data_IF_395353664128
#
_entry.id   IF_395353664128
#
_cell.length_a   1.000
_cell.length_b   1.000
_cell.length_c   1.000
_cell.angle_alpha   90.00
_cell.angle_beta   90.00
_cell.angle_gamma   90.00
#
_symmetry.space_group_name_H-M   'P 1'
#
loop_
_entity.id
_entity.type
_entity.pdbx_description
1 polymer ?
#
# COMPACT_ATOMS: atom_id res chain seq x y z
N UNK A 1 26.26 3.51 -11.44
CA UNK A 1 26.67 3.34 -9.84
C UNK A 1 27.97 2.20 -10.27
N UNK A 2 28.61 2.10 -8.83
CA UNK A 2 29.32 0.59 -8.75
C UNK A 2 28.38 -0.41 -8.25
N UNK A 3 28.87 -1.69 -9.21
CA UNK A 3 27.74 -2.88 -8.92
C UNK A 3 27.38 -3.06 -7.20
N UNK A 4 28.75 -2.99 -6.71
CA UNK A 4 28.39 -3.30 -4.91
C UNK A 4 27.30 -2.40 -4.50
N UNK A 5 27.12 -1.03 -5.28
CA UNK A 5 26.44 0.09 -4.49
C UNK A 5 24.59 0.01 -4.86
N UNK A 6 24.31 -1.19 -6.16
CA UNK A 6 22.89 -1.39 -6.21
C UNK A 6 22.54 -2.27 -5.53
N UNK A 7 21.80 -2.03 -4.92
CA UNK A 7 20.66 -2.67 -3.63
C UNK A 7 19.66 -3.92 -4.39
N UNK A 8 19.87 -5.54 -3.97
CA UNK A 8 18.84 -6.26 -4.36
C UNK A 8 17.57 -6.02 -4.12
N UNK A 9 16.67 -5.99 -4.80
CA UNK A 9 15.55 -5.61 -4.56
C UNK A 9 14.57 -7.24 -5.41
N UNK A 10 13.18 -7.29 -4.94
CA UNK A 10 12.67 -7.93 -5.20
C UNK A 10 11.35 -7.75 -5.24
N UNK A 11 10.52 -6.54 -6.58
CA UNK A 11 9.50 -5.76 -6.64
C UNK A 11 8.73 -6.23 -7.39
N UNK A 12 8.77 -7.21 -7.54
CA UNK A 12 7.65 -8.23 -8.66
C UNK A 12 6.97 -8.94 -7.93
N UNK A 13 5.14 -8.53 -7.94
CA UNK A 13 4.11 -9.35 -6.99
C UNK A 13 4.13 -10.66 -7.74
N UNK A 14 3.97 -11.80 -7.32
CA UNK A 14 3.58 -13.33 -7.58
C UNK A 14 1.77 -12.69 -8.56
N UNK A 15 2.33 -13.68 -9.33
CA UNK A 15 1.04 -13.54 -10.34
C UNK A 15 -0.34 -13.82 -9.34
N UNK A 16 0.03 -15.14 -8.81
CA UNK A 16 -1.21 -15.89 -8.03
C UNK A 16 -1.84 -14.72 -7.00
N UNK A 17 -1.09 -13.42 -6.63
CA UNK A 17 -1.49 -12.57 -5.23
C UNK A 17 -2.19 -11.07 -6.26
N UNK A 18 -2.10 -11.22 -7.60
CA UNK A 18 -2.69 -10.04 -8.43
C UNK A 18 -4.13 -10.44 -9.24
N UNK A 19 -4.54 -9.39 -8.78
CA UNK A 19 -6.13 -8.81 -9.22
C UNK A 19 -6.09 -7.64 -10.15
N UNK A 20 -6.63 -8.09 -11.30
CA UNK A 20 -6.22 -6.65 -12.55
C UNK A 20 -7.35 -6.54 -13.31
N UNK A 21 -8.00 -5.58 -13.73
CA UNK A 21 -8.92 -4.71 -14.93
C UNK A 21 -7.86 -4.10 -15.63
N UNK A 22 -8.98 -2.91 -16.56
CA UNK A 22 -7.76 -2.36 -17.47
C UNK A 22 -7.20 -1.49 -17.01
N UNK A 23 -7.92 -0.74 -15.78
CA UNK A 23 -6.71 0.70 -15.45
C UNK A 23 -6.70 0.71 -14.15
N UNK A 24 -7.43 -1.17 -13.12
CA UNK A 24 -6.45 -1.06 -11.88
C UNK A 24 -5.62 -2.19 -11.80
N UNK A 25 -4.99 -2.46 -10.41
CA UNK A 25 -4.46 -3.43 -10.28
C UNK A 25 -4.64 -3.85 -8.64
N UNK A 26 -5.05 -4.77 -8.19
CA UNK A 26 -4.96 -4.87 -6.51
C UNK A 26 -4.14 -6.27 -6.24
N UNK A 27 -2.71 -6.01 -5.67
CA UNK A 27 -1.84 -7.36 -5.05
C UNK A 27 -2.44 -7.81 -3.61
N UNK A 28 -2.44 -8.72 -3.42
CA UNK A 28 -2.78 -9.45 -1.81
C UNK A 28 -1.24 -10.10 -1.89
N UNK A 29 -0.49 -9.12 -0.74
CA UNK A 29 0.69 -9.31 -0.88
C UNK A 29 0.93 -10.08 0.83
N UNK A 30 0.20 -9.86 1.60
CA UNK A 30 0.11 -10.68 2.83
C UNK A 30 -1.54 -10.78 3.26
N UNK A 31 -1.54 -11.65 4.00
CA UNK A 31 -3.38 -11.17 4.80
C UNK A 31 -3.63 -10.32 4.74
N UNK A 32 -2.43 -9.71 5.55
CA UNK A 32 -2.76 -7.74 6.44
C UNK A 32 -2.41 -6.95 5.57
N UNK A 33 -1.66 -7.46 4.04
CA UNK A 33 -0.87 -6.23 3.26
C UNK A 33 -1.61 -6.45 1.75
N UNK A 34 -2.31 -5.42 1.39
CA UNK A 34 -2.42 -4.92 0.31
C UNK A 34 -1.85 -3.81 -0.81
N UNK A 35 -1.86 -4.34 -2.05
CA UNK A 35 -1.21 -2.77 -2.56
C UNK A 35 -2.65 -2.48 -3.62
N UNK A 36 -2.44 -1.23 -3.91
CA UNK A 36 -3.66 -0.54 -4.40
C UNK A 36 -3.54 0.38 -5.66
N UNK A 37 -3.40 0.08 -6.80
CA UNK A 37 -3.08 0.62 -8.03
C UNK A 37 -4.40 0.81 -9.01
N UNK A 38 -4.29 2.38 -9.25
CA UNK A 38 -4.81 3.00 -10.74
C UNK A 38 -3.99 3.86 -11.56
N UNK A 39 -4.32 3.14 -12.81
CA UNK A 39 -3.83 3.80 -13.75
C UNK A 39 -4.14 4.08 -15.00
N UNK A 40 -4.55 5.26 -15.16
CA UNK A 40 -5.71 5.69 -16.64
C UNK A 40 -5.19 4.71 -17.74
N UNK A 41 -3.91 4.81 -17.98
CA UNK A 41 -3.18 4.03 -19.21
C UNK A 41 -3.44 2.67 -19.08
N UNK A 42 -3.60 1.83 -17.87
CA UNK A 42 -3.33 0.57 -18.16
C UNK A 42 -1.97 -0.14 -17.42
N UNK A 43 -0.98 1.25 -17.50
CA UNK A 43 0.30 0.94 -17.08
C UNK A 43 0.87 0.84 -15.60
N UNK A 44 1.01 -0.30 -14.77
CA UNK A 44 1.62 -0.24 -13.54
C UNK A 44 2.86 0.15 -13.10
N UNK A 45 3.36 -0.04 -11.79
CA UNK A 45 5.13 0.29 -11.51
C UNK A 45 5.40 -1.05 -10.74
N UNK A 46 5.94 -2.03 -11.98
CA UNK A 46 6.70 -3.17 -10.82
C UNK A 46 8.18 -3.16 -10.57
N UNK A 47 8.82 -1.91 -10.81
CA UNK A 47 9.85 -1.45 -10.67
C UNK A 47 9.83 -1.18 -8.90
N UNK A 48 11.13 -1.53 -8.10
CA UNK A 48 11.30 -1.08 -6.54
C UNK A 48 10.98 0.41 -6.98
N UNK A 49 10.84 1.02 -5.40
CA UNK A 49 10.78 2.38 -5.60
C UNK A 49 11.69 2.85 -3.75
N UNK A 50 11.87 4.38 -3.80
CA UNK A 50 12.40 4.62 -2.83
C UNK A 50 12.01 3.99 -1.12
N UNK A 51 10.61 4.11 -1.73
CA UNK A 51 9.67 3.52 -0.20
C UNK A 51 9.72 1.50 -0.10
N UNK A 52 9.47 1.40 -0.93
CA UNK A 52 9.15 -0.08 -1.34
C UNK A 52 9.87 -0.96 -2.14
N UNK A 53 10.66 -2.06 -1.71
CA UNK A 53 12.00 -2.65 -2.56
C UNK A 53 11.23 -4.46 -2.56
N UNK A 54 10.63 -4.55 -1.91
CA UNK A 54 10.18 -6.28 -2.13
C UNK A 54 8.65 -6.12 -2.54
N UNK A 55 8.16 -6.72 -2.84
CA UNK A 55 6.53 -7.93 -3.09
C UNK A 55 6.81 -8.61 -3.65
N UNK A 56 8.08 -9.74 -3.11
CA UNK A 56 7.61 -11.02 -3.52
C UNK A 56 7.60 -11.25 -2.53
N UNK A 57 6.13 -12.12 -2.24
CA UNK A 57 5.44 -12.56 -0.94
C UNK A 57 4.89 -14.04 -1.33
N UNK A 58 4.95 -15.09 -0.57
CA UNK A 58 4.34 -16.14 -0.82
C UNK A 58 2.97 -16.28 -1.00
N UNK A 59 2.15 -16.91 -2.18
CA UNK A 59 0.84 -16.99 -2.34
C UNK A 59 0.36 -16.68 -0.96
N UNK A 60 -0.87 -15.72 -0.88
CA UNK A 60 -1.48 -15.23 0.07
C UNK A 60 -3.10 -15.95 -0.28
N UNK A 61 -3.68 -16.77 1.58
CA UNK A 61 -5.03 -16.86 0.75
C UNK A 61 -6.34 -15.55 1.01
N UNK A 62 -7.15 -15.55 0.07
CA UNK A 62 -8.26 -14.56 -0.07
C UNK A 62 -9.41 -15.03 -0.70
N UNK A 63 -10.26 -15.07 -0.51
CA UNK A 63 -11.76 -15.10 -1.22
C UNK A 63 -11.66 -13.68 -2.28
N UNK A 64 -12.45 -14.28 -3.48
CA UNK A 64 -12.69 -13.34 -4.34
C UNK A 64 -13.93 -13.60 -4.89
N UNK A 65 -14.77 -12.46 -4.41
CA UNK A 65 -16.08 -11.87 -5.35
C UNK A 65 -16.03 -11.05 -6.65
N UNK A 66 -16.56 -11.20 -7.29
CA UNK A 66 -16.36 -9.93 -8.57
C UNK A 66 -17.81 -10.51 -9.71
N UNK A 67 -18.25 -8.72 -9.87
CA UNK A 67 -19.40 -8.75 -10.55
C UNK A 67 -18.53 -8.01 -11.73
N UNK A 68 -19.73 -7.89 -13.17
CA UNK A 68 -18.89 -6.65 -13.97
C UNK A 68 -18.76 -5.43 -13.13
N UNK A 69 -19.28 -4.32 -12.07
CA UNK A 69 -19.26 -3.33 -11.37
C UNK A 69 -18.81 -2.95 -10.25
N UNK A 70 -18.12 -4.64 -9.81
CA UNK A 70 -17.76 -4.23 -8.05
C UNK A 70 -16.83 -5.45 -8.29
N UNK A 71 -15.97 -5.39 -6.80
CA UNK A 71 -14.95 -6.86 -6.63
C UNK A 71 -14.83 -6.63 -5.06
N UNK A 72 -15.29 -7.68 -4.66
CA UNK A 72 -14.72 -7.73 -3.47
C UNK A 72 -13.19 -8.75 -3.08
N UNK A 73 -12.53 -8.44 -2.42
CA UNK A 73 -11.35 -9.33 -1.44
C UNK A 73 -11.50 -9.62 -0.03
N UNK A 74 -11.52 -10.74 0.02
CA UNK A 74 -11.85 -10.76 1.44
C UNK A 74 -10.45 -11.84 2.17
N UNK A 75 -9.48 -11.21 3.30
CA UNK A 75 -8.66 -12.21 3.72
C UNK A 75 -9.35 -12.42 5.06
N UNK A 76 -8.69 -12.82 5.89
CA UNK A 76 -8.52 -13.01 7.30
C UNK A 76 -8.49 -11.76 8.12
N UNK A 77 -7.60 -10.85 7.84
CA UNK A 77 -7.52 -9.71 8.31
C UNK A 77 -7.80 -7.90 7.40
N UNK A 78 -8.38 -8.21 6.30
CA UNK A 78 -9.20 -7.58 5.64
C UNK A 78 -10.28 -7.44 4.99
N UNK A 79 -11.26 -6.84 4.49
CA UNK A 79 -12.24 -7.07 3.54
C UNK A 79 -12.51 -5.29 2.47
N UNK A 80 -11.88 -5.86 1.55
CA UNK A 80 -12.15 -4.25 0.40
C UNK A 80 -12.92 -4.92 -0.30
N UNK A 81 -13.74 -3.74 -0.66
CA UNK A 81 -14.92 -3.71 -1.74
C UNK A 81 -15.08 -2.09 -2.49
N UNK A 82 -14.71 -2.34 -4.10
CA UNK A 82 -14.74 -1.95 -4.89
C UNK A 82 -15.25 -1.86 -6.21
N UNK A 83 -15.32 -0.55 -6.66
CA UNK A 83 -16.39 -0.56 -7.85
C UNK A 83 -15.77 -0.43 -9.07
N UNK A 84 -14.56 -0.74 -9.51
CA UNK A 84 -13.58 -1.01 -10.50
C UNK A 84 -13.46 -0.14 -11.61
N UNK A 85 -13.94 1.65 -11.03
CA UNK A 85 -13.42 2.63 -11.59
C UNK A 85 -12.26 3.95 -10.46
N UNK A 86 -12.07 4.72 -11.17
CA UNK A 86 -10.65 5.38 -10.02
C UNK A 86 -11.44 5.51 -9.15
N UNK A 87 -9.96 5.36 -8.13
CA UNK A 87 -10.32 5.72 -6.86
C UNK A 87 -10.92 6.25 -6.19
N UNK A 88 -11.96 6.45 -5.34
CA UNK A 88 -12.84 7.87 -4.96
C UNK A 88 -13.70 7.05 -3.38
N UNK A 89 -13.80 8.05 -2.55
CA UNK A 89 -15.01 7.70 -1.21
C UNK A 89 -15.51 6.97 -1.29
N UNK A 90 -16.25 7.03 -2.43
CA UNK A 90 -17.42 6.28 -2.48
C UNK A 90 -17.31 4.56 -3.46
N UNK A 91 -16.16 5.10 -3.82
CA UNK A 91 -15.91 3.52 -5.11
C UNK A 91 -14.87 2.63 -4.38
N UNK A 92 -13.62 2.85 -3.18
CA UNK A 92 -13.01 2.26 -2.76
C UNK A 92 -13.14 2.10 -0.85
N UNK A 93 -13.38 0.87 -0.29
CA UNK A 93 -13.30 0.93 1.07
C UNK A 93 -12.62 -0.58 1.35
N UNK A 94 -12.38 -0.46 2.28
CA UNK A 94 -11.52 -1.82 3.03
C UNK A 94 -12.02 -1.15 4.76
N UNK A 95 -12.02 -2.63 5.47
CA UNK A 95 -12.76 -2.62 6.75
C UNK A 95 -11.41 -3.62 7.22
N UNK A 96 -10.71 -3.58 8.36
CA UNK A 96 -9.59 -3.94 9.43
C UNK A 96 -10.57 -4.67 9.32
N UNK A 97 -10.33 -6.40 9.78
CA UNK A 97 -11.02 -7.25 10.52
C UNK A 97 -10.14 -7.89 11.98
N UNK A 98 -11.01 -7.48 13.01
CA UNK A 98 -9.97 -7.96 14.28
C UNK A 98 -10.57 -7.41 15.76
N UNK A 99 -10.02 -7.27 16.53
CA UNK A 99 -10.66 -7.15 17.88
C UNK A 99 -10.20 -5.54 17.97
N UNK A 100 -10.60 -4.78 17.09
CA UNK A 100 -10.32 -3.21 17.50
C UNK A 100 -11.77 -2.57 16.83
N UNK A 101 -11.99 -1.33 17.40
CA UNK A 101 -13.21 -0.55 17.64
C UNK A 101 -13.90 -0.56 16.25
N UNK A 102 -15.21 -1.08 16.16
CA UNK A 102 -15.79 -1.57 14.90
C UNK A 102 -16.28 0.03 14.52
N UNK A 103 -16.18 1.08 15.16
CA UNK A 103 -16.39 2.56 14.44
C UNK A 103 -15.77 3.25 13.41
N UNK A 104 -13.97 2.94 14.08
CA UNK A 104 -13.25 3.21 12.69
C UNK A 104 -12.25 2.38 12.21
N UNK A 105 -12.34 0.70 12.25
CA UNK A 105 -12.08 0.21 11.32
C UNK A 105 -11.95 -0.04 10.03
N UNK A 106 -12.93 0.70 9.30
CA UNK A 106 -13.20 1.38 7.56
C UNK A 106 -12.50 2.48 7.62
N UNK A 107 -12.28 2.09 6.32
CA UNK A 107 -11.19 3.32 5.49
C UNK A 107 -11.81 3.41 4.10
N UNK A 108 -12.26 4.49 3.74
CA UNK A 108 -12.63 4.70 2.49
C UNK A 108 -11.34 5.65 1.94
N UNK A 109 -11.32 5.35 0.54
CA UNK A 109 -10.63 6.22 -0.11
C UNK A 109 -10.46 7.58 -0.22
N UNK A 110 -8.96 8.10 0.56
CA UNK A 110 -8.59 9.51 1.21
C UNK A 110 -9.10 9.48 2.64
N UNK A 111 -9.34 8.87 3.14
CA UNK A 111 -10.34 9.43 4.84
C UNK A 111 -8.48 9.59 5.36
N UNK A 112 -8.56 9.90 6.32
CA UNK A 112 -7.69 10.19 7.35
C UNK A 112 -7.44 9.25 8.41
N UNK A 113 -6.38 8.84 9.18
CA UNK A 113 -6.41 7.70 10.48
C UNK A 113 -5.43 8.38 11.10
N UNK A 114 -5.12 7.87 12.49
CA UNK A 114 -4.99 8.06 13.73
C UNK A 114 -4.02 6.96 13.54
N UNK A 115 -2.28 7.24 13.37
CA UNK A 115 -1.30 6.54 13.33
C UNK A 115 -0.51 6.66 14.06
N UNK A 116 0.39 6.25 14.63
CA UNK A 116 0.89 6.58 15.72
C UNK A 116 2.52 7.46 15.66
N UNK A 117 2.34 8.31 14.30
CA UNK A 117 3.60 8.96 14.03
C UNK A 117 4.96 8.27 13.20
N UNK A 118 4.90 8.49 12.02
CA UNK A 118 6.34 7.94 11.33
C UNK A 118 7.49 8.82 12.03
N UNK A 119 8.20 9.52 11.01
CA UNK A 119 9.57 10.10 10.96
C UNK A 119 9.22 11.13 10.39
N UNK A 120 10.69 12.44 10.30
CA UNK A 120 10.77 13.68 9.99
C UNK A 120 12.18 13.31 9.13
N UNK A 121 11.90 14.25 8.20
CA UNK A 121 13.62 13.75 7.20
C UNK A 121 14.46 14.92 8.01
N UNK A 122 14.20 15.51 8.48
CA UNK A 122 15.27 16.53 9.27
C UNK A 122 14.88 17.27 10.26
N UNK A 123 15.78 17.25 10.91
CA UNK A 123 15.47 18.34 12.51
C UNK A 123 16.47 19.98 12.40
N UNK A 124 16.76 20.17 11.33
CA UNK A 124 17.17 20.93 10.98
C UNK A 124 16.67 22.33 11.18
N UNK A 125 17.16 23.17 11.94
CA UNK A 125 16.30 24.07 11.92
C UNK A 125 15.24 24.15 12.89
N UNK A 126 14.78 23.31 13.55
CA UNK A 126 13.59 22.84 14.39
C UNK A 126 13.89 23.54 15.32
N UNK A 127 12.76 24.15 16.19
CA UNK A 127 12.92 25.28 17.31
C UNK A 127 11.54 24.38 17.36
N UNK A 128 11.83 23.40 18.80
CA UNK A 128 10.34 22.66 19.47
C UNK A 128 9.81 22.00 18.75
N UNK A 129 8.41 21.71 18.50
CA UNK A 129 7.83 20.11 18.17
C UNK A 129 7.44 20.00 16.47
N UNK A 130 7.52 19.27 15.60
CA UNK A 130 7.78 19.60 13.85
C UNK A 130 6.77 18.39 14.15
N UNK A 131 5.79 18.60 12.48
CA UNK A 131 5.01 17.52 12.42
C UNK A 131 5.94 16.43 11.75
N UNK A 132 5.85 14.60 12.24
CA UNK A 132 5.76 14.00 11.74
C UNK A 132 4.89 13.72 10.57
N UNK A 133 5.60 12.72 9.65
CA UNK A 133 4.92 11.81 8.67
C UNK A 133 4.05 10.56 9.04
N UNK A 134 3.23 10.34 8.45
CA UNK A 134 2.22 9.34 8.82
C UNK A 134 3.44 7.72 8.81
N UNK A 135 2.70 7.49 9.65
CA UNK A 135 3.38 5.62 9.91
C UNK A 135 2.99 4.98 9.21
N UNK A 136 3.25 3.37 9.33
CA UNK A 136 2.63 2.33 9.31
C UNK A 136 1.97 1.84 10.05
N UNK A 137 1.78 2.12 11.46
CA UNK A 137 0.90 1.33 12.54
C UNK A 137 -0.02 2.72 13.08
N UNK A 138 -0.88 2.18 13.41
CA UNK A 138 -2.14 2.98 13.60
C UNK A 138 -2.98 2.63 15.27
N UNK A 139 -3.70 2.99 15.41
CA UNK A 139 -4.84 2.82 16.86
C UNK A 139 -6.01 2.76 16.02
N UNK A 140 -6.19 2.40 14.67
CA UNK A 140 -7.59 1.92 14.29
C UNK A 140 -7.36 0.70 13.22
N UNK A 141 -6.21 0.00 14.13
CA UNK A 141 -6.02 -1.32 13.10
C UNK A 141 -5.32 -1.46 11.96
N UNK A 142 -5.43 -0.22 11.07
CA UNK A 142 -4.80 -0.06 10.06
C UNK A 142 -3.86 1.37 9.47
N UNK A 143 -3.21 1.61 8.68
CA UNK A 143 -2.54 2.54 8.24
C UNK A 143 -2.63 2.45 6.55
N UNK A 144 -1.97 3.43 5.94
CA UNK A 144 -2.26 3.47 4.40
C UNK A 144 -1.32 4.39 3.80
N UNK A 145 0.17 3.81 3.08
CA UNK A 145 0.96 4.59 2.72
C UNK A 145 0.89 4.83 1.21
N UNK A 146 1.03 6.22 0.67
CA UNK A 146 1.17 6.41 -0.58
C UNK A 146 2.16 6.55 -1.14
N UNK A 147 2.35 5.80 -1.58
CA UNK A 147 4.19 5.43 -3.01
C UNK A 147 3.54 6.41 -4.38
N UNK A 148 2.95 6.82 -4.54
CA UNK A 148 2.49 7.54 -6.09
C UNK A 148 3.23 8.75 -6.68
N UNK A 149 4.24 8.49 -5.48
CA UNK A 149 5.19 10.11 -5.97
C UNK A 149 6.46 9.45 -5.50
N UNK A 150 6.76 8.67 -4.96
CA UNK A 150 7.98 7.80 -4.76
C UNK A 150 8.95 7.02 -5.86
N UNK A 151 10.13 8.06 -6.05
CA UNK A 151 10.98 7.72 -7.04
C UNK A 151 11.18 6.24 -7.40
N UNK A 152 11.17 6.00 -8.96
CA UNK A 152 11.30 4.14 -9.13
C UNK A 152 13.10 4.10 -9.01
N UNK A 153 13.25 3.20 -8.55
CA UNK A 153 15.05 2.35 -8.68
C UNK A 153 14.60 1.99 -9.70
N UNK A 154 15.88 2.86 -11.02
CA UNK A 154 16.57 1.95 -12.07
C UNK A 154 17.39 0.84 -12.12
N UNK A 155 17.49 -0.44 -12.49
CA UNK A 155 18.86 -1.35 -12.46
C UNK A 155 20.24 -1.51 -12.64
N UNK A 156 20.61 0.25 -12.89
CA UNK A 156 21.57 1.06 -12.94
C UNK A 156 22.06 1.62 -11.25
N UNK A 157 21.41 1.63 -10.55
CA UNK A 157 20.69 1.54 -9.24
C UNK A 157 20.08 3.73 -9.71
N UNK A 158 20.14 4.17 -10.10
CA UNK A 158 19.87 5.67 -10.30
C UNK A 158 18.22 5.54 -10.24
N UNK A 159 17.91 6.48 -9.41
CA UNK A 159 16.51 6.96 -9.32
C UNK A 159 15.69 7.68 -10.47
N UNK A 160 14.44 7.27 -10.76
CA UNK A 160 13.93 8.11 -12.14
C UNK A 160 11.89 8.88 -11.30
N UNK A 161 11.72 9.65 -12.18
CA UNK A 161 9.94 9.42 -11.76
C UNK A 161 9.23 8.82 -12.01
N UNK A 162 8.14 8.41 -11.28
CA UNK A 162 7.68 7.56 -11.84
C UNK A 162 6.30 8.52 -12.97
N UNK A 163 5.37 7.90 -13.27
CA UNK A 163 4.18 8.23 -14.21
C UNK A 163 3.91 8.95 -13.73
N UNK A 164 3.24 10.04 -13.95
CA UNK A 164 1.59 11.13 -13.58
C UNK A 164 0.48 10.24 -13.82
N UNK A 165 -0.23 11.00 -12.40
CA UNK A 165 -2.03 10.52 -12.64
C UNK A 165 -1.92 9.04 -12.37
N UNK A 166 -1.00 8.55 -11.97
CA UNK A 166 -0.93 6.92 -10.98
C UNK A 166 -1.16 7.42 -10.17
N UNK A 167 -2.26 6.10 -9.10
CA UNK A 167 -1.99 5.74 -7.51
C UNK A 167 -1.21 4.55 -7.59
N UNK A 168 -0.50 4.72 -6.59
CA UNK A 168 -0.48 3.63 -6.08
C UNK A 168 0.17 3.86 -4.46
N UNK A 169 -0.68 2.62 -3.80
CA UNK A 169 -1.17 2.90 -1.89
C UNK A 169 -1.18 1.72 -1.54
N UNK A 170 -0.83 1.30 -0.43
CA UNK A 170 -0.52 0.09 0.26
C UNK A 170 -1.27 0.37 1.55
N UNK A 171 -2.44 -0.76 1.88
CA UNK A 171 -3.24 -1.00 2.90
C UNK A 171 -2.57 -1.57 3.81
N UNK A 172 -1.71 -1.25 5.45
CA UNK A 172 -1.47 -2.45 6.64
C UNK A 172 -2.70 -2.61 7.13
N UNK A 173 -3.25 -3.83 7.39
CA UNK A 173 -4.57 -4.37 8.07
C UNK A 173 -3.78 -5.46 9.29
N UNK A 174 -2.90 -4.49 9.80
CA UNK A 174 -2.48 -5.77 11.09
C UNK A 174 -2.93 -5.50 12.17
N UNK A 175 -3.94 -4.91 12.38
CA UNK A 175 -4.34 -4.21 13.77
C UNK A 175 -3.43 -3.74 14.55
N UNK A 176 -3.69 -4.25 15.99
CA UNK A 176 -1.66 -3.96 16.52
C UNK A 176 -1.01 -5.19 16.75
N UNK A 177 -0.87 -5.89 15.75
CA UNK A 177 0.32 -6.45 15.83
C UNK A 177 1.41 -5.57 14.96
N UNK A 178 1.97 -4.69 15.57
CA UNK A 178 2.95 -4.11 15.34
C UNK A 178 4.22 -4.17 14.86
N UNK A 179 4.78 -5.20 15.30
CA UNK A 179 6.05 -5.82 14.99
C UNK A 179 5.58 -6.89 13.65
N UNK A 180 4.57 -7.36 13.38
CA UNK A 180 4.75 -7.83 12.18
C UNK A 180 4.48 -6.93 11.40
N UNK A 181 3.61 -5.71 11.14
CA UNK A 181 3.44 -5.05 10.38
C UNK A 181 4.90 -4.03 10.04
N UNK A 182 5.68 -3.58 11.00
CA UNK A 182 7.41 -3.90 10.96
C UNK A 182 8.48 -4.21 10.21
N UNK A 183 7.55 -5.89 10.54
CA UNK A 183 8.65 -6.78 9.70
C UNK A 183 8.02 -7.04 8.44
N UNK A 184 7.14 -6.51 7.69
CA UNK A 184 6.53 -6.58 6.50
C UNK A 184 6.96 -5.57 5.62
N UNK A 185 7.34 -4.62 6.07
CA UNK A 185 7.49 -3.24 5.66
C UNK A 185 8.97 -3.66 5.20
#
# INVERSE_FOLDING_TARGET
MRPELIAATHPETRPENIIKGDCWRISVLTESLLRLEYSPEGIFEDRATQSVWNRDFPASTFRRIETEDSLEIITPAAHLIYNKKEFSPNGLSIQAIGDYSAYHSIWHYGDDFRDLGGTARTLDEADGAIPLEHGIISRNGFSVMDDSRSLALREDGWVEPRRKGCTDIYFWAYGHDYHQALKDF
#
